data_IF_282872343850
#
_entry.id   IF_282872343850
#
_cell.length_a   1.000
_cell.length_b   1.000
_cell.length_c   1.000
_cell.angle_alpha   90.00
_cell.angle_beta   90.00
_cell.angle_gamma   90.00
#
_symmetry.space_group_name_H-M   'P 1'
#
loop_
_entity.id
_entity.type
_entity.pdbx_description
1 polymer ?
#
# COMPACT_ATOMS: atom_id res chain seq x y z
N UNK A 1 -24.27 -25.15 -17.30
CA UNK A 1 -24.57 -23.82 -18.21
C UNK A 1 -23.05 -22.59 -17.36
N UNK A 2 -23.08 -22.11 -16.12
CA UNK A 2 -22.46 -21.56 -15.85
C UNK A 2 -20.64 -21.98 -15.88
N UNK A 3 -20.41 -23.18 -15.17
CA UNK A 3 -18.99 -23.78 -15.13
C UNK A 3 -18.57 -23.86 -16.73
N UNK A 4 -19.37 -24.30 -17.49
CA UNK A 4 -18.94 -24.67 -18.74
C UNK A 4 -18.49 -22.90 -19.62
N UNK A 5 -19.10 -22.40 -19.59
CA UNK A 5 -18.71 -21.13 -19.82
C UNK A 5 -17.86 -20.14 -18.84
N UNK A 6 -17.59 -20.44 -17.61
CA UNK A 6 -15.98 -19.94 -16.91
C UNK A 6 -15.04 -20.61 -17.42
N UNK A 7 -15.17 -22.21 -17.83
CA UNK A 7 -14.01 -23.08 -18.68
C UNK A 7 -13.68 -22.44 -20.17
N UNK A 8 -14.84 -22.36 -20.61
CA UNK A 8 -14.57 -21.54 -21.96
C UNK A 8 -13.84 -20.65 -21.91
N UNK A 9 -14.53 -19.35 -21.29
CA UNK A 9 -13.80 -18.05 -21.25
C UNK A 9 -12.50 -17.51 -20.28
N UNK A 10 -12.05 -18.24 -19.41
CA UNK A 10 -11.25 -18.14 -18.61
C UNK A 10 -10.03 -17.73 -19.26
N UNK A 11 -9.74 -18.57 -20.25
CA UNK A 11 -8.27 -18.67 -21.06
C UNK A 11 -8.22 -17.70 -22.34
N UNK A 12 -9.38 -17.15 -23.07
CA UNK A 12 -9.32 -15.59 -23.59
C UNK A 12 -9.03 -14.87 -22.84
N UNK A 13 -9.77 -14.71 -22.03
CA UNK A 13 -10.18 -13.44 -20.81
C UNK A 13 -8.93 -13.20 -20.32
N UNK A 14 -7.93 -14.37 -19.52
CA UNK A 14 -6.42 -14.36 -19.15
C UNK A 14 -5.56 -13.69 -20.12
N UNK A 15 -5.56 -14.26 -21.38
CA UNK A 15 -5.03 -14.02 -22.41
C UNK A 15 -5.26 -12.12 -22.96
N UNK A 16 -6.24 -11.65 -23.32
CA UNK A 16 -6.73 -10.56 -23.37
C UNK A 16 -6.22 -9.60 -22.18
N UNK A 17 -5.93 -9.72 -20.92
CA UNK A 17 -6.50 -9.15 -19.75
C UNK A 17 -4.56 -8.71 -19.51
N UNK A 18 -3.45 -10.04 -20.24
CA UNK A 18 -2.38 -9.67 -20.43
C UNK A 18 -1.75 -8.90 -21.49
N UNK A 19 -2.60 -8.89 -22.41
CA UNK A 19 -2.49 -8.59 -23.73
C UNK A 19 -2.72 -6.77 -23.41
N UNK A 20 -3.34 -6.61 -22.93
CA UNK A 20 -3.80 -4.99 -22.98
C UNK A 20 -3.61 -4.63 -21.61
N UNK A 21 -3.26 -5.21 -20.42
CA UNK A 21 -2.51 -4.56 -19.13
C UNK A 21 -1.32 -3.81 -19.59
N UNK A 22 -1.40 -3.00 -19.19
CA UNK A 22 -0.09 -1.55 -19.23
C UNK A 22 1.07 -2.06 -18.62
N UNK A 23 1.87 -2.07 -18.85
CA UNK A 23 3.17 -2.12 -18.04
C UNK A 23 3.55 -1.00 -17.01
N UNK A 24 4.27 -0.90 -16.24
CA UNK A 24 4.22 -0.02 -15.44
C UNK A 24 5.36 0.57 -15.71
N UNK A 25 5.29 2.08 -16.24
CA UNK A 25 6.52 3.06 -16.55
C UNK A 25 6.95 3.30 -15.91
N UNK A 26 8.05 3.38 -15.83
CA UNK A 26 9.27 3.75 -14.81
C UNK A 26 9.53 5.34 -14.74
N UNK A 27 9.61 6.17 -16.07
CA UNK A 27 9.16 7.21 -15.59
C UNK A 27 7.77 8.10 -15.26
N UNK A 28 7.10 7.67 -15.90
CA UNK A 28 5.62 8.41 -15.14
C UNK A 28 5.06 7.90 -13.65
N UNK A 29 6.15 7.04 -13.13
CA UNK A 29 5.90 6.45 -11.34
C UNK A 29 6.83 7.36 -11.13
N UNK A 30 8.09 7.53 -11.27
CA UNK A 30 8.67 8.38 -10.69
C UNK A 30 8.70 10.28 -11.06
N UNK A 31 7.91 10.35 -12.09
CA UNK A 31 7.38 12.00 -11.81
C UNK A 31 6.11 12.05 -10.86
N UNK A 32 5.11 11.22 -11.19
CA UNK A 32 4.00 11.44 -10.61
C UNK A 32 4.31 11.22 -9.09
N UNK A 33 5.34 10.40 -8.29
CA UNK A 33 5.79 10.12 -7.12
C UNK A 33 6.50 11.64 -6.49
N UNK A 34 7.47 11.68 -7.25
CA UNK A 34 8.14 13.24 -6.72
C UNK A 34 7.15 14.24 -7.16
N UNK A 35 6.40 14.52 -7.70
CA UNK A 35 5.37 15.52 -8.26
C UNK A 35 4.28 15.58 -6.82
N UNK A 36 3.82 15.03 -6.52
CA UNK A 36 2.88 14.27 -5.21
C UNK A 36 3.89 14.68 -3.60
N UNK A 37 4.71 14.12 -3.57
CA UNK A 37 5.84 14.57 -2.37
C UNK A 37 5.96 15.35 -2.37
N UNK A 38 6.78 16.39 -3.36
CA UNK A 38 6.57 17.85 -3.60
C UNK A 38 5.48 18.48 -3.00
N UNK A 39 4.59 18.30 -3.67
CA UNK A 39 2.90 19.16 -2.87
C UNK A 39 2.71 18.99 -2.01
N UNK A 40 2.76 17.90 -1.65
CA UNK A 40 2.15 17.45 0.29
C UNK A 40 3.20 18.62 1.01
N UNK A 41 4.45 18.65 0.73
CA UNK A 41 5.30 19.06 1.61
C UNK A 41 5.38 21.09 1.05
N UNK A 42 4.92 21.28 0.20
CA UNK A 42 4.82 22.62 -0.15
C UNK A 42 3.28 23.44 0.14
N UNK A 43 2.60 22.15 0.24
CA UNK A 43 0.95 22.85 0.50
C UNK A 43 0.27 21.37 1.35
N UNK A 44 0.85 21.44 2.45
CA UNK A 44 0.20 20.53 3.23
C UNK A 44 -1.17 20.99 3.59
N UNK A 45 -1.83 19.99 3.46
CA UNK A 45 -3.94 20.27 3.33
C UNK A 45 -3.99 19.81 2.08
N UNK A 46 -3.55 20.40 1.16
CA UNK A 46 -4.26 19.84 -0.35
C UNK A 46 -3.99 18.44 -0.99
N UNK A 47 -3.28 17.97 -0.99
CA UNK A 47 -3.18 16.44 -2.32
C UNK A 47 -2.57 15.63 -0.62
N UNK A 48 -2.16 16.05 0.42
CA UNK A 48 -1.79 15.17 1.39
C UNK A 48 -1.43 16.27 2.59
N UNK A 49 -0.97 15.46 3.79
CA UNK A 49 -0.97 16.33 5.10
C UNK A 49 0.52 15.93 5.68
N UNK A 50 0.97 16.07 6.30
CA UNK A 50 2.22 16.04 7.17
C UNK A 50 1.88 15.51 8.53
N UNK A 51 2.42 14.41 9.22
CA UNK A 51 2.24 14.30 10.62
C UNK A 51 3.17 14.12 11.09
N UNK A 52 3.34 14.65 12.45
CA UNK A 52 4.18 14.36 13.27
C UNK A 52 4.49 13.11 14.11
N UNK A 53 5.50 12.40 13.93
CA UNK A 53 5.90 10.67 14.78
C UNK A 53 6.28 11.04 16.27
N UNK A 54 5.15 11.02 17.17
CA UNK A 54 5.57 11.38 18.57
C UNK A 54 5.99 10.54 19.43
N UNK A 55 6.88 10.45 20.40
CA UNK A 55 6.79 9.25 21.09
C UNK A 55 6.00 8.09 21.84
N UNK A 56 4.62 8.46 21.94
CA UNK A 56 3.46 7.78 22.11
C UNK A 56 2.70 7.72 20.72
N UNK A 57 3.13 8.03 19.83
CA UNK A 57 2.45 7.67 18.17
C UNK A 57 2.44 6.45 18.47
N UNK A 58 1.22 5.36 17.71
CA UNK A 58 0.77 4.15 17.07
C UNK A 58 -0.32 4.26 16.37
N UNK A 59 0.62 3.78 15.15
CA UNK A 59 -0.40 4.05 13.86
C UNK A 59 0.09 2.66 12.98
N UNK A 60 -1.68 2.14 12.39
CA UNK A 60 -1.61 1.05 11.99
C UNK A 60 -2.24 1.68 10.26
N UNK A 61 -2.00 0.99 9.65
CA UNK A 61 -1.91 0.91 7.97
C UNK A 61 -2.16 -0.38 7.31
N UNK A 62 -3.79 -0.04 6.47
CA UNK A 62 -4.05 -1.12 5.68
C UNK A 62 -4.63 -0.43 4.66
N UNK A 63 -3.80 -1.09 3.26
CA UNK A 63 -4.88 -0.88 1.96
C UNK A 63 -5.19 -2.36 0.89
N UNK A 64 -6.14 -1.86 0.21
CA UNK A 64 -6.93 -2.92 -0.49
C UNK A 64 -7.85 -3.70 -0.21
N UNK A 65 -8.67 -3.28 0.58
CA UNK A 65 -9.63 -3.76 0.71
C UNK A 65 -10.87 -4.35 0.06
N UNK A 66 -11.13 -3.52 -0.85
CA UNK A 66 -12.16 -3.86 -1.96
C UNK A 66 -13.27 -4.42 -2.03
N UNK A 67 -13.70 -3.42 -0.80
CA UNK A 67 -15.39 -3.84 -0.10
C UNK A 67 -16.52 -3.18 -1.44
N UNK A 68 -17.13 -4.90 -1.54
CA UNK A 68 -17.73 -4.90 -2.79
C UNK A 68 -19.37 -4.79 -1.99
N UNK A 69 -20.34 -5.56 -2.88
CA UNK A 69 -21.91 -5.73 -2.79
C UNK A 69 -21.70 -6.88 -2.06
N UNK A 70 -20.85 -7.70 -1.26
CA UNK A 70 -20.96 -8.92 -0.92
C UNK A 70 -21.43 -9.97 -1.52
N UNK A 71 -21.06 -9.52 -3.21
CA UNK A 71 -21.87 -10.90 -3.63
C UNK A 71 -20.74 -11.97 -4.30
N UNK A 72 -20.35 -12.66 -5.69
CA UNK A 72 -19.53 -13.44 -5.50
C UNK A 72 -18.25 -12.81 -6.44
N UNK A 73 -18.62 -11.59 -6.48
CA UNK A 73 -16.87 -10.82 -7.21
C UNK A 73 -16.02 -9.91 -5.77
N UNK A 74 -16.51 -10.07 -4.60
CA UNK A 74 -16.61 -8.80 -3.61
C UNK A 74 -15.32 -9.86 -2.71
N UNK A 75 -13.75 -9.56 -2.50
CA UNK A 75 -12.87 -10.12 -2.31
C UNK A 75 -12.48 -9.99 -0.62
N UNK A 76 -13.30 -8.74 -0.60
CA UNK A 76 -13.49 -8.79 1.33
C UNK A 76 -14.48 -9.45 1.86
N UNK A 77 -15.22 -10.25 1.44
CA UNK A 77 -16.35 -10.88 2.47
C UNK A 77 -14.85 -11.70 3.07
N UNK A 78 -14.49 -12.06 2.74
CA UNK A 78 -13.71 -13.47 3.83
C UNK A 78 -12.86 -13.05 4.82
N UNK A 79 -12.39 -11.79 4.28
CA UNK A 79 -11.33 -11.03 5.82
C UNK A 79 -12.00 -10.37 6.56
N UNK A 80 -13.45 -10.04 6.27
CA UNK A 80 -14.21 -8.97 7.00
C UNK A 80 -14.04 -9.13 8.03
N UNK A 81 -14.26 -10.82 8.86
CA UNK A 81 -13.85 -11.20 9.97
C UNK A 81 -12.34 -10.70 10.83
N UNK A 82 -11.13 -10.88 9.79
CA UNK A 82 -10.20 -10.92 10.53
C UNK A 82 -10.36 -9.11 10.21
N UNK A 83 -10.36 -8.57 9.57
CA UNK A 83 -10.45 -6.88 9.84
C UNK A 83 -10.97 -6.29 10.89
N UNK A 84 -12.11 -6.81 11.15
CA UNK A 84 -13.11 -6.41 12.02
C UNK A 84 -12.54 -6.56 13.55
N UNK A 85 -12.01 -7.77 13.58
CA UNK A 85 -11.48 -8.27 14.71
C UNK A 85 -9.67 -7.33 14.80
N UNK A 86 -9.26 -7.00 13.85
CA UNK A 86 -7.89 -6.12 13.81
C UNK A 86 -8.46 -4.76 14.58
N UNK A 87 -9.41 -4.29 14.31
CA UNK A 87 -10.18 -2.78 14.06
C UNK A 87 -10.31 -2.72 15.28
N UNK A 88 -10.85 -3.45 16.42
CA UNK A 88 -11.19 -3.41 17.82
C UNK A 88 -10.13 -3.45 18.65
N UNK A 89 -8.98 -4.13 18.33
CA UNK A 89 -7.52 -4.47 18.91
C UNK A 89 -7.15 -2.86 18.78
N UNK A 90 -7.00 -2.51 17.10
CA UNK A 90 -6.32 -1.30 17.42
C UNK A 90 -7.44 0.00 17.77
N UNK A 91 -8.29 -0.20 17.81
CA UNK A 91 -8.78 1.14 18.74
C UNK A 91 -8.91 0.82 20.14
N UNK A 92 -9.16 -0.19 20.91
CA UNK A 92 -8.86 -0.49 22.78
C UNK A 92 -7.46 0.09 22.22
N UNK A 93 -6.29 -0.50 21.76
CA UNK A 93 -4.99 -0.13 21.73
C UNK A 93 -4.33 1.42 21.67
N UNK A 94 -5.37 2.12 21.03
CA UNK A 94 -4.78 3.82 20.76
C UNK A 94 -4.48 4.16 19.81
N UNK A 95 -4.43 2.83 18.06
CA UNK A 95 -4.01 3.38 17.74
C UNK A 95 -4.41 4.61 16.61
N UNK A 96 -3.53 5.39 16.17
CA UNK A 96 -4.30 5.48 14.71
C UNK A 96 -4.33 4.79 13.47
N UNK A 97 -5.50 5.00 12.74
CA UNK A 97 -6.28 3.82 11.08
C UNK A 97 -5.45 4.70 10.12
N UNK A 98 -4.92 4.41 9.73
CA UNK A 98 -4.39 4.69 7.82
C UNK A 98 -5.09 4.45 6.88
N UNK A 99 -5.66 4.50 6.30
CA UNK A 99 -6.53 3.70 5.21
C UNK A 99 -5.89 4.15 3.84
N UNK A 100 -5.01 3.54 3.24
CA UNK A 100 -3.63 3.12 2.66
C UNK A 100 -4.48 3.40 0.99
N UNK A 101 -5.56 3.80 0.58
CA UNK A 101 -6.79 3.60 -0.67
C UNK A 101 -7.27 2.05 -0.91
N UNK A 102 -8.11 1.62 -2.22
CA UNK A 102 -8.65 1.01 -2.51
C UNK A 102 -9.39 0.73 -1.12
N UNK A 103 -10.15 0.93 -0.77
CA UNK A 103 -11.17 0.70 0.15
C UNK A 103 -12.39 0.40 -0.12
N UNK A 104 -12.97 1.19 -1.34
CA UNK A 104 -13.98 0.90 -1.58
C UNK A 104 -13.96 -0.07 -3.13
N UNK A 105 -14.30 -1.13 -3.15
CA UNK A 105 -14.54 -1.67 -4.90
C UNK A 105 -15.86 -0.50 -5.92
N UNK A 106 -15.45 0.45 -5.98
CA UNK A 106 -16.23 1.37 -6.86
C UNK A 106 -16.01 1.45 -8.28
N UNK A 107 -15.29 0.52 -8.48
CA UNK A 107 -15.16 -0.01 -10.28
C UNK A 107 -16.10 -0.74 -10.54
N UNK A 108 -16.92 -2.04 -9.95
CA UNK A 108 -17.74 -2.56 -10.20
C UNK A 108 -19.05 -2.66 -9.38
N UNK A 109 -19.08 -1.51 -8.64
CA UNK A 109 -20.04 -1.40 -7.24
C UNK A 109 -20.66 -0.15 -7.45
N UNK A 110 -21.35 0.21 -7.16
CA UNK A 110 -22.26 1.84 -6.73
C UNK A 110 -22.17 2.22 -5.03
N UNK A 111 -21.54 2.95 -5.00
CA UNK A 111 -21.58 3.54 -3.60
C UNK A 111 -22.35 3.07 -2.19
N UNK A 112 -23.31 3.36 -2.84
CA UNK A 112 -24.53 2.54 -2.10
C UNK A 112 -25.26 1.29 -1.84
N UNK A 113 -24.42 0.65 -3.17
CA UNK A 113 -24.39 -1.32 -3.09
C UNK A 113 -23.55 -1.08 -1.79
N UNK A 114 -22.36 -0.62 -1.55
CA UNK A 114 -20.93 -0.78 -0.74
C UNK A 114 -21.70 -0.50 0.47
N UNK A 115 -22.10 0.56 0.74
CA UNK A 115 -22.89 1.29 2.15
C UNK A 115 -23.34 0.24 2.46
N UNK A 116 -24.42 -0.39 1.57
CA UNK A 116 -25.52 -1.24 2.17
C UNK A 116 -24.88 -2.71 2.78
N UNK A 117 -23.90 -2.98 2.68
CA UNK A 117 -23.70 -4.05 2.63
C UNK A 117 -22.50 -4.07 3.49
N UNK A 118 -21.87 -2.96 3.80
CA UNK A 118 -20.69 -3.30 4.50
C UNK A 118 -20.47 -2.48 5.98
N UNK A 119 -22.28 -1.97 6.50
CA UNK A 119 -22.65 -1.11 7.19
C UNK A 119 -21.28 -1.33 8.79
N UNK A 120 -21.53 -2.53 8.71
CA UNK A 120 -20.55 -3.24 10.52
C UNK A 120 -18.92 -2.45 10.25
N UNK A 121 -18.03 -2.31 9.02
CA UNK A 121 -17.34 -2.14 9.30
C UNK A 121 -16.88 -1.11 8.90
N UNK A 122 -18.18 -0.07 8.66
CA UNK A 122 -18.09 1.83 8.28
C UNK A 122 -18.45 1.98 9.60
N UNK A 123 -19.28 1.31 10.57
CA UNK A 123 -19.30 1.61 11.90
C UNK A 123 -17.80 1.65 13.10
N UNK A 124 -17.48 -0.02 12.32
CA UNK A 124 -15.79 0.06 13.24
C UNK A 124 -15.04 1.28 12.88
N UNK A 125 -15.16 1.62 11.50
CA UNK A 125 -13.99 3.02 11.38
C UNK A 125 -14.37 3.65 11.66
N UNK A 126 -15.89 4.20 12.08
CA UNK A 126 -16.37 5.30 12.58
C UNK A 126 -16.15 5.87 14.38
N UNK A 127 -15.68 4.74 14.77
CA UNK A 127 -14.99 5.19 15.78
C UNK A 127 -13.55 5.67 15.89
N UNK A 128 -12.79 5.51 15.38
CA UNK A 128 -11.37 6.33 15.03
C UNK A 128 -11.62 7.36 14.62
N UNK A 129 -12.56 7.64 13.46
CA UNK A 129 -13.18 8.99 12.88
C UNK A 129 -13.92 9.82 13.80
N UNK A 130 -14.80 9.67 14.81
CA UNK A 130 -15.07 10.32 16.10
C UNK A 130 -14.00 10.95 17.17
N UNK A 131 -12.84 9.81 16.98
CA UNK A 131 -11.84 10.29 17.58
C UNK A 131 -10.63 10.75 17.31
N UNK A 132 -10.21 11.46 16.42
CA UNK A 132 -9.54 11.86 15.17
C UNK A 132 -8.39 11.59 15.33
N UNK A 133 -9.17 10.06 14.72
CA UNK A 133 -7.46 8.82 14.92
C UNK A 133 -7.96 8.19 13.26
N UNK A 134 -8.22 9.01 12.26
CA UNK A 134 -8.47 8.40 10.78
C UNK A 134 -7.80 9.35 9.80
N UNK A 135 -7.23 8.65 9.16
CA UNK A 135 -6.66 9.32 7.80
C UNK A 135 -7.42 8.27 6.51
N UNK A 136 -7.82 8.75 5.64
CA UNK A 136 -8.20 8.20 4.03
C UNK A 136 -7.29 8.87 3.06
N UNK A 137 -6.66 7.80 2.58
CA UNK A 137 -5.92 8.03 1.07
C UNK A 137 -6.63 7.29 0.49
N UNK A 138 -6.88 7.95 -0.99
CA UNK A 138 -7.71 7.11 -2.16
C UNK A 138 -6.76 6.10 -2.90
N UNK A 139 -7.26 5.31 -3.54
CA UNK A 139 -6.83 4.25 -4.60
C UNK A 139 -6.99 4.24 -5.74
N UNK A 140 -6.90 3.45 -7.07
CA UNK A 140 -7.56 3.33 -8.16
C UNK A 140 -8.73 3.09 -8.73
N UNK A 141 -9.07 2.37 -7.54
CA UNK A 141 -10.87 1.46 -7.06
C UNK A 141 -11.47 2.68 -6.76
N UNK A 142 -11.22 3.40 -6.08
CA UNK A 142 -11.78 4.51 -5.20
C UNK A 142 -11.69 5.76 -5.73
N UNK A 143 -10.78 5.97 -6.62
CA UNK A 143 -10.85 7.41 -7.18
C UNK A 143 -11.79 8.29 -7.06
N UNK A 144 -12.98 7.80 -7.06
CA UNK A 144 -14.39 8.60 -6.54
C UNK A 144 -13.94 9.68 -5.53
N UNK A 145 -13.68 9.16 -4.43
CA UNK A 145 -12.71 10.26 -3.61
C UNK A 145 -11.80 11.33 -3.81
N UNK A 146 -11.21 11.27 -4.98
CA UNK A 146 -10.93 12.39 -5.26
C UNK A 146 -11.56 13.85 -5.83
N UNK A 147 -12.99 13.35 -5.14
CA UNK A 147 -13.93 14.56 -5.62
C UNK A 147 -14.49 15.69 -4.90
N UNK A 148 -13.70 16.69 -4.12
CA UNK A 148 -14.32 17.54 -2.94
C UNK A 148 -15.02 18.54 -3.82
N UNK A 149 -16.23 18.83 -3.04
CA UNK A 149 -16.48 18.58 -2.43
C UNK A 149 -17.50 17.06 -1.82
N UNK A 150 -17.81 16.72 -3.14
CA UNK A 150 -19.02 15.81 -3.00
C UNK A 150 -18.45 14.23 -2.25
N UNK A 151 -16.83 14.24 -1.83
CA UNK A 151 -16.76 13.11 -1.42
C UNK A 151 -16.96 13.48 -0.11
N UNK A 152 -16.37 14.52 0.62
CA UNK A 152 -16.30 15.18 2.05
C UNK A 152 -17.65 15.42 2.77
N UNK A 153 -19.23 15.52 1.49
CA UNK A 153 -20.41 15.42 1.55
C UNK A 153 -21.25 13.55 2.05
N UNK A 154 -20.50 13.04 1.23
CA UNK A 154 -20.84 11.53 1.15
C UNK A 154 -20.25 10.83 2.15
N UNK A 155 -18.62 11.36 2.85
CA UNK A 155 -18.22 10.59 3.81
C UNK A 155 -19.26 11.16 5.47
N UNK A 156 -19.82 12.72 5.42
CA UNK A 156 -20.23 12.47 6.38
C UNK A 156 -21.41 12.29 6.37
N UNK A 157 -21.93 11.90 5.50
CA UNK A 157 -23.24 10.81 5.55
C UNK A 157 -23.66 9.26 6.10
N UNK A 158 -21.84 8.90 5.97
CA UNK A 158 -21.38 7.64 5.93
C UNK A 158 -21.25 7.54 7.29
N UNK A 159 -20.36 8.23 7.98
CA UNK A 159 -19.58 7.88 9.32
C UNK A 159 -20.24 9.51 10.18
N UNK A 160 -21.17 10.44 9.72
CA UNK A 160 -21.46 11.87 10.46
C UNK A 160 -20.80 12.54 10.66
N UNK A 161 -19.58 12.75 10.24
CA UNK A 161 -18.62 13.32 10.49
C UNK A 161 -17.66 13.62 9.21
N UNK A 162 -17.40 15.28 8.68
CA UNK A 162 -17.13 15.48 7.50
C UNK A 162 -15.30 14.80 7.71
N UNK A 163 -15.18 14.10 6.93
CA UNK A 163 -13.57 12.97 6.21
C UNK A 163 -13.03 13.73 5.18
N UNK A 164 -11.51 14.32 5.22
CA UNK A 164 -10.92 14.76 3.97
C UNK A 164 -9.99 13.62 3.17
N UNK A 165 -10.15 13.27 2.80
CA UNK A 165 -9.60 12.41 1.40
C UNK A 165 -8.09 12.82 1.10
N UNK A 166 -7.11 12.17 1.17
CA UNK A 166 -5.91 12.62 0.34
C UNK A 166 -5.54 11.57 -0.15
N UNK A 167 -4.47 12.37 -0.96
CA UNK A 167 -3.78 11.35 -2.44
C UNK A 167 -2.10 10.72 -1.51
N UNK A 168 -1.94 11.40 -0.55
CA UNK A 168 -0.61 10.72 0.37
C UNK A 168 -0.42 11.34 1.80
N UNK A 169 0.13 10.59 2.73
CA UNK A 169 0.41 11.32 4.13
C UNK A 169 2.38 11.76 3.95
N UNK A 170 2.84 11.92 4.48
CA UNK A 170 4.17 12.25 5.23
C UNK A 170 4.19 12.13 6.71
N UNK A 171 4.73 11.23 7.38
CA UNK A 171 5.39 11.11 8.66
C UNK A 171 6.85 11.80 8.63
N UNK A 172 6.89 12.53 10.06
CA UNK A 172 8.31 12.76 10.10
C UNK A 172 8.75 12.47 11.70
N UNK A 173 9.23 12.32 11.83
CA UNK A 173 9.97 11.91 13.45
C UNK A 173 10.43 13.22 13.93
N UNK A 174 10.08 13.27 15.25
CA UNK A 174 9.93 14.05 16.08
C UNK A 174 11.54 14.17 16.58
N UNK A 175 12.25 14.89 16.88
CA UNK A 175 13.46 15.01 16.79
C UNK A 175 13.75 16.40 18.24
N UNK A 176 13.36 16.15 18.84
CA UNK A 176 13.39 16.60 20.59
C UNK A 176 14.73 17.47 20.68
N UNK A 177 15.80 17.49 19.91
CA UNK A 177 16.50 18.47 19.97
C UNK A 177 16.64 18.94 19.00
N UNK A 178 16.65 20.16 19.28
CA UNK A 178 16.70 21.44 18.59
C UNK A 178 15.16 21.92 18.60
N UNK A 179 14.93 22.92 19.95
CA UNK A 179 14.02 24.17 19.24
C UNK A 179 14.78 25.27 18.46
N UNK A 180 14.34 25.19 17.15
CA UNK A 180 14.10 26.20 16.01
C UNK A 180 13.03 26.77 16.19
N UNK A 181 13.18 27.90 16.43
CA UNK A 181 11.96 28.99 16.05
C UNK A 181 11.37 29.03 15.15
N UNK A 182 10.38 28.60 14.66
CA UNK A 182 9.40 29.01 13.59
C UNK A 182 10.12 30.64 13.08
N UNK A 183 11.38 30.30 12.61
CA UNK A 183 11.73 31.56 11.54
C UNK A 183 10.75 31.23 10.84
N UNK A 184 9.90 32.41 9.94
CA UNK A 184 9.33 31.91 8.57
C UNK A 184 11.24 32.66 8.23
N UNK A 185 11.71 31.49 7.36
CA UNK A 185 13.27 31.44 6.56
C UNK A 185 12.57 30.14 5.46
N UNK A 186 13.14 30.92 4.18
CA UNK A 186 13.28 30.30 3.54
C UNK A 186 13.55 28.64 2.87
N UNK A 187 12.45 27.85 3.07
CA UNK A 187 11.71 26.58 2.43
C UNK A 187 13.91 26.18 2.19
N UNK A 188 14.05 25.16 2.92
CA UNK A 188 15.38 24.72 2.78
C UNK A 188 15.43 24.02 1.00
N UNK A 189 14.02 23.39 1.04
CA UNK A 189 13.67 22.65 -0.31
C UNK A 189 13.82 23.72 -0.84
N UNK A 190 13.92 24.85 -0.94
CA UNK A 190 13.81 25.74 -2.64
C UNK A 190 15.04 25.67 -3.74
N UNK A 191 16.09 25.00 -3.11
CA UNK A 191 16.65 24.32 -3.97
C UNK A 191 16.92 23.39 -4.91
N UNK A 192 15.37 22.63 -5.06
CA UNK A 192 14.69 21.76 -5.97
C UNK A 192 14.09 22.39 -7.20
N UNK A 193 14.70 22.86 -8.11
CA UNK A 193 14.61 23.28 -9.01
C UNK A 193 15.40 22.51 -10.02
N UNK A 194 14.34 21.45 -10.01
CA UNK A 194 14.74 20.20 -10.76
C UNK A 194 14.47 21.18 -12.48
N UNK A 195 15.53 21.13 -13.02
CA UNK A 195 15.03 21.45 -14.35
C UNK A 195 15.06 19.89 -14.97
N UNK A 196 13.84 19.65 -16.11
CA UNK A 196 13.06 18.75 -16.37
C UNK A 196 13.42 17.71 -17.21
N UNK A 197 14.85 17.62 -17.12
CA UNK A 197 16.03 17.25 -18.01
C UNK A 197 17.30 16.29 -17.65
N UNK A 198 17.38 16.10 -16.24
CA UNK A 198 18.59 15.30 -15.38
C UNK A 198 17.87 13.65 -14.56
N UNK A 199 18.31 13.21 -15.42
CA UNK A 199 18.14 11.45 -14.81
C UNK A 199 18.87 11.26 -13.79
N UNK A 200 19.56 11.91 -13.28
CA UNK A 200 20.88 11.58 -12.15
C UNK A 200 21.22 11.98 -11.15
N UNK A 201 20.44 13.40 -10.49
CA UNK A 201 20.99 13.79 -9.41
C UNK A 201 20.09 13.41 -8.06
N UNK A 202 21.03 12.04 -7.19
CA UNK A 202 20.97 12.38 -5.86
C UNK A 202 21.14 13.70 -5.25
N UNK A 203 19.70 14.10 -4.62
CA UNK A 203 19.50 15.12 -3.65
C UNK A 203 20.29 14.67 -2.49
N UNK A 204 21.48 15.47 -2.08
CA UNK A 204 21.96 15.46 -0.44
C UNK A 204 21.04 15.71 0.18
N UNK A 205 20.10 15.18 1.44
CA UNK A 205 19.01 15.95 2.59
C UNK A 205 20.41 15.44 3.93
N UNK A 206 21.36 16.39 4.01
CA UNK A 206 22.23 16.47 4.51
C UNK A 206 21.58 16.78 6.33
N UNK A 207 21.62 15.68 7.55
CA UNK A 207 20.75 15.73 8.41
C UNK A 207 18.87 16.27 8.67
N UNK A 208 18.43 15.21 7.65
CA UNK A 208 17.11 15.14 7.80
C UNK A 208 16.69 13.71 8.71
N UNK A 209 15.79 14.52 9.32
CA UNK A 209 14.77 12.97 10.40
C UNK A 209 14.60 12.26 9.45
N UNK A 210 14.28 11.08 9.67
CA UNK A 210 13.68 9.55 8.83
C UNK A 210 12.53 10.18 8.53
N UNK A 211 11.98 10.43 7.51
CA UNK A 211 10.46 10.56 6.81
C UNK A 211 10.08 9.41 6.43
N UNK A 212 8.82 9.05 6.36
CA UNK A 212 7.82 8.13 5.85
C UNK A 212 7.04 8.71 4.75
N UNK A 213 6.93 8.33 4.12
CA UNK A 213 5.68 8.72 2.74
C UNK A 213 4.84 7.70 2.17
N UNK A 214 3.78 7.83 2.18
CA UNK A 214 2.35 6.88 2.41
C UNK A 214 1.84 7.77 1.27
N UNK A 215 1.58 6.63 0.33
CA UNK A 215 0.55 6.67 -0.59
C UNK A 215 0.16 5.09 -1.63
N UNK A 216 -0.98 5.18 -1.95
CA UNK A 216 -1.16 4.04 -2.84
C UNK A 216 -0.54 3.29 -3.21
N UNK A 217 -0.04 3.97 -4.66
CA UNK A 217 1.02 3.37 -5.12
C UNK A 217 0.05 3.42 -6.67
N UNK A 218 -0.39 3.59 -7.00
CA UNK A 218 -1.13 3.92 -8.51
C UNK A 218 -0.78 5.01 -9.53
N UNK A 219 0.19 5.66 -8.42
CA UNK A 219 0.29 7.20 -9.23
C UNK A 219 1.45 6.64 -10.42
N UNK A 220 1.11 7.43 -11.38
CA UNK A 220 1.51 7.50 -12.55
C UNK A 220 1.41 5.97 -13.58
N UNK A 221 0.61 4.90 -12.86
CA UNK A 221 0.00 3.92 -13.89
C UNK A 221 -1.05 4.60 -14.33
N UNK A 222 -0.86 3.77 -15.99
CA UNK A 222 -1.53 4.43 -17.03
C UNK A 222 -3.20 3.75 -16.92
N UNK A 223 -2.58 2.48 -16.51
CA UNK A 223 -3.85 1.78 -16.02
C UNK A 223 -4.98 2.12 -15.30
N UNK A 224 -4.21 2.65 -14.61
CA UNK A 224 -4.76 3.40 -12.85
C UNK A 224 -5.33 4.69 -12.77
N UNK A 225 -4.49 5.24 -14.12
CA UNK A 225 -4.37 7.03 -14.18
C UNK A 225 -6.06 7.61 -15.15
N UNK A 226 -6.81 7.31 -13.88
CA UNK A 226 -8.18 7.96 -14.15
C UNK A 226 -9.02 8.02 -16.14
N UNK A 227 -8.56 7.24 -16.36
CA UNK A 227 -9.41 6.76 -18.06
C UNK A 227 -11.00 6.53 -18.01
N UNK A 228 -11.83 7.48 -17.96
CA UNK A 228 -13.17 7.91 -18.31
C UNK A 228 -13.42 6.26 -19.30
N UNK A 229 -12.73 5.74 -19.81
CA UNK A 229 -13.15 4.78 -20.90
C UNK A 229 -13.14 3.43 -20.10
N UNK A 230 -11.81 3.38 -19.71
CA UNK A 230 -11.96 1.95 -18.48
C UNK A 230 -12.76 2.02 -18.03
N UNK A 231 -12.79 2.77 -17.22
CA UNK A 231 -13.86 2.48 -16.01
C UNK A 231 -15.15 2.59 -16.23
N UNK A 232 -15.97 2.81 -18.06
CA UNK A 232 -17.10 2.81 -18.25
C UNK A 232 -17.21 1.17 -18.50
N UNK A 233 -15.77 0.59 -19.21
CA UNK A 233 -15.62 -0.47 -19.50
C UNK A 233 -16.21 -1.81 -18.90
N UNK A 234 -15.31 -1.64 -17.43
CA UNK A 234 -15.42 -1.94 -15.82
C UNK A 234 -16.50 -1.91 -15.89
N UNK A 235 -16.88 -0.96 -15.27
CA UNK A 235 -18.25 -0.86 -14.50
C UNK A 235 -19.64 -1.45 -15.60
N UNK A 236 -19.39 -1.78 -16.83
CA UNK A 236 -21.44 -1.45 -17.67
C UNK A 236 -20.63 -2.66 -17.85
N UNK A 237 -19.57 -3.83 -18.49
CA UNK A 237 -19.24 -4.42 -19.38
C UNK A 237 -18.34 -6.16 -18.39
N UNK A 238 -17.64 -5.32 -17.94
CA UNK A 238 -16.68 -6.24 -16.91
C UNK A 238 -17.01 -6.88 -15.28
N UNK A 239 -17.72 -6.07 -14.83
CA UNK A 239 -17.76 -6.46 -13.53
C UNK A 239 -19.49 -7.07 -13.73
N UNK A 240 -20.34 -6.70 -14.62
CA UNK A 240 -21.56 -7.64 -14.81
C UNK A 240 -20.93 -9.11 -15.05
N UNK A 241 -20.26 -9.21 -16.23
CA UNK A 241 -19.38 -10.83 -16.38
C UNK A 241 -18.77 -11.50 -15.65
N UNK A 242 -18.26 -10.32 -14.86
CA UNK A 242 -17.30 -10.77 -13.90
C UNK A 242 -18.16 -11.99 -12.49
N UNK A 243 -19.39 -10.56 -12.26
CA UNK A 243 -20.58 -10.95 -10.95
C UNK A 243 -20.97 -12.47 -11.64
N UNK A 244 -21.47 -12.54 -12.81
CA UNK A 244 -22.08 -13.87 -13.43
C UNK A 244 -20.96 -14.98 -13.25
N UNK A 245 -19.55 -14.51 -13.98
CA UNK A 245 -19.15 -15.65 -13.60
C UNK A 245 -18.61 -16.28 -12.11
N UNK A 246 -18.43 -15.38 -11.67
CA UNK A 246 -17.97 -15.45 -10.23
C UNK A 246 -16.32 -15.88 -10.05
N UNK A 247 -15.36 -15.22 -10.97
CA UNK A 247 -14.36 -14.84 -11.27
C UNK A 247 -13.85 -13.93 -11.03
N UNK A 248 -12.87 -13.63 -9.84
CA UNK A 248 -12.09 -12.16 -9.23
C UNK A 248 -10.58 -12.32 -10.38
N UNK A 249 -10.76 -11.16 -10.87
CA UNK A 249 -9.59 -10.87 -12.00
C UNK A 249 -9.31 -9.32 -11.42
N UNK A 250 -8.63 -9.39 -10.52
CA UNK A 250 -7.96 -8.12 -9.81
C UNK A 250 -6.57 -7.92 -10.79
N UNK A 251 -6.41 -7.29 -12.32
CA UNK A 251 -5.38 -7.49 -12.80
C UNK A 251 -3.95 -7.32 -12.73
N UNK A 252 -3.73 -6.30 -11.93
CA UNK A 252 -2.10 -6.03 -10.85
C UNK A 252 -2.05 -7.38 -9.86
N UNK A 253 -2.88 -8.01 -9.18
CA UNK A 253 -2.88 -8.95 -8.47
C UNK A 253 -2.87 -10.26 -8.28
N UNK A 254 -3.04 -10.36 -10.05
CA UNK A 254 -2.92 -12.05 -10.33
C UNK A 254 -1.27 -12.42 -11.10
N UNK A 255 -0.79 -11.10 -11.53
CA UNK A 255 0.51 -11.46 -12.68
C UNK A 255 1.43 -10.83 -11.55
N UNK A 256 2.52 -12.33 -10.89
CA UNK A 256 3.34 -12.03 -10.50
C UNK A 256 4.67 -11.36 -10.91
N UNK A 257 4.67 -10.88 -12.38
CA UNK A 257 5.69 -10.16 -12.58
C UNK A 257 5.35 -8.96 -13.04
N UNK A 258 4.21 -8.68 -12.99
CA UNK A 258 3.90 -6.96 -12.99
C UNK A 258 3.77 -6.78 -11.92
N UNK A 259 3.67 -7.47 -10.42
CA UNK A 259 3.68 -6.88 -8.96
C UNK A 259 4.96 -6.75 -9.00
N UNK A 260 5.85 -7.48 -9.63
CA UNK A 260 7.34 -7.69 -8.83
C UNK A 260 7.84 -6.37 -9.80
N UNK A 261 7.95 -6.11 -11.30
CA UNK A 261 8.31 -4.65 -11.50
C UNK A 261 7.52 -3.53 -11.13
N UNK A 262 6.77 -3.61 -10.44
CA UNK A 262 5.99 -2.43 -10.10
C UNK A 262 6.66 -2.42 -8.48
N UNK A 263 6.24 -3.14 -7.93
CA UNK A 263 7.60 -3.26 -6.23
C UNK A 263 8.43 -2.58 -6.65
N UNK A 264 9.48 -2.93 -8.03
CA UNK A 264 10.90 -2.75 -8.13
C UNK A 264 11.17 -1.33 -8.36
N UNK A 265 9.98 -0.60 -9.24
CA UNK A 265 9.98 0.56 -9.65
C UNK A 265 9.85 1.50 -8.13
N UNK A 266 8.77 1.31 -7.23
CA UNK A 266 8.86 1.59 -5.98
C UNK A 266 9.92 1.95 -5.37
N UNK A 267 10.53 0.63 -4.87
CA UNK A 267 12.01 0.65 -4.70
C UNK A 267 12.89 1.56 -5.19
N UNK A 268 13.09 1.45 -6.36
CA UNK A 268 14.17 2.37 -7.10
C UNK A 268 13.83 4.04 -7.07
N UNK A 269 12.98 4.05 -7.02
CA UNK A 269 12.10 5.62 -6.61
C UNK A 269 12.80 5.77 -5.05
N UNK A 270 12.00 5.46 -4.48
CA UNK A 270 12.46 5.57 -2.78
C UNK A 270 14.21 5.38 -2.26
N UNK A 271 15.24 4.74 -2.91
CA UNK A 271 15.89 4.05 -2.65
C UNK A 271 17.45 5.48 -3.28
N UNK A 272 16.74 6.50 -3.99
CA UNK A 272 17.34 7.82 -4.50
C UNK A 272 17.58 9.06 -3.41
N UNK A 273 16.73 8.32 -2.50
CA UNK A 273 16.86 9.91 -1.72
C UNK A 273 17.15 8.69 -0.23
N UNK A 274 17.97 10.13 0.55
CA UNK A 274 18.25 9.47 1.73
C UNK A 274 17.11 10.07 3.00
N UNK A 275 17.28 9.14 3.88
CA UNK A 275 16.52 8.72 4.62
C UNK A 275 15.16 8.79 4.79
N UNK A 276 14.61 8.72 3.75
CA UNK A 276 13.43 8.08 3.08
C UNK A 276 12.86 6.78 3.40
N UNK A 277 11.43 6.26 3.73
CA UNK A 277 11.17 5.30 3.73
C UNK A 277 9.49 5.57 2.57
N UNK A 278 9.35 4.94 1.84
CA UNK A 278 8.16 4.94 0.58
C UNK A 278 7.22 3.40 1.00
N UNK A 279 5.57 3.68 2.11
CA UNK A 279 4.72 2.42 2.06
C UNK A 279 3.82 2.75 1.33
N UNK A 280 3.31 1.59 0.26
CA UNK A 280 2.30 1.98 -0.53
C UNK A 280 1.57 0.34 -0.02
N UNK A 281 0.65 0.02 -1.16
CA UNK A 281 -0.61 -1.09 -1.30
C UNK A 281 -0.63 -1.53 -2.62
N UNK A 282 -1.80 -1.50 -3.25
CA UNK A 282 -2.04 -1.72 -4.33
C UNK A 282 -1.33 -3.03 -5.44
N UNK A 283 -0.33 -3.69 -4.81
CA UNK A 283 0.09 -4.57 -6.11
C UNK A 283 -0.20 -6.11 -4.82
N UNK A 284 -0.69 -5.92 -3.41
CA UNK A 284 -1.36 -6.90 -3.00
C UNK A 284 -0.66 -7.38 -2.56
N UNK A 285 0.99 -7.72 -2.56
CA UNK A 285 1.66 -8.18 -1.82
C UNK A 285 2.73 -7.54 -1.06
N UNK A 286 2.67 -7.84 0.16
CA UNK A 286 3.94 -7.54 1.49
C UNK A 286 5.07 -7.41 0.71
N UNK A 287 5.54 -6.30 1.06
CA UNK A 287 7.52 -6.03 1.37
C UNK A 287 7.32 -5.48 2.55
N UNK A 288 8.58 -5.77 3.40
CA UNK A 288 9.03 -5.73 4.16
C UNK A 288 10.44 -5.14 3.72
N UNK A 289 11.05 -3.89 4.52
CA UNK A 289 12.62 -3.78 3.91
C UNK A 289 13.40 -4.04 2.37
N UNK A 290 12.54 -3.31 1.40
CA UNK A 290 12.50 -4.01 -0.07
C UNK A 290 12.07 -5.16 -0.67
N UNK A 291 12.25 -5.96 -0.03
CA UNK A 291 12.09 -7.31 -0.28
C UNK A 291 10.61 -7.71 0.47
N UNK A 292 10.12 -8.51 -0.50
CA UNK A 292 9.13 -9.86 -0.13
C UNK A 292 9.93 -10.89 0.96
N UNK A 293 8.81 -11.90 1.34
CA UNK A 293 9.35 -12.76 2.14
C UNK A 293 10.10 -13.85 1.19
N UNK A 294 9.64 -14.49 0.06
CA UNK A 294 10.81 -15.43 -0.55
C UNK A 294 12.08 -14.98 -0.96
N UNK A 295 11.63 -13.35 -1.01
CA UNK A 295 13.33 -12.74 -1.78
C UNK A 295 14.30 -12.89 -0.50
N UNK A 296 13.62 -12.41 1.02
CA UNK A 296 14.50 -12.75 2.44
C UNK A 296 14.67 -14.05 2.67
N UNK A 297 14.33 -15.02 2.40
CA UNK A 297 14.51 -16.34 2.35
C UNK A 297 15.88 -16.54 1.69
N UNK A 298 15.74 -16.28 0.24
CA UNK A 298 17.38 -16.26 -0.59
C UNK A 298 18.10 -15.48 -0.10
N UNK A 299 18.18 -14.26 0.66
CA UNK A 299 19.00 -13.75 1.09
C UNK A 299 19.74 -14.13 2.06
N UNK A 300 18.92 -14.64 3.48
CA UNK A 300 19.00 -15.15 4.45
C UNK A 300 19.95 -16.91 4.33
N UNK A 301 19.47 -17.42 2.87
CA UNK A 301 20.23 -18.12 2.44
C UNK A 301 21.69 -17.91 2.10
N UNK A 302 21.58 -17.00 1.21
CA UNK A 302 23.28 -16.47 0.76
C UNK A 302 24.20 -15.86 1.95
N UNK A 303 23.95 -15.56 3.21
CA UNK A 303 24.55 -15.06 4.24
C UNK A 303 24.91 -16.30 4.85
N UNK A 304 23.92 -17.57 5.00
CA UNK A 304 24.37 -18.14 5.52
C UNK A 304 25.41 -19.29 5.44
N UNK A 305 25.41 -19.20 4.06
CA UNK A 305 26.03 -19.93 2.84
C UNK A 305 28.01 -19.28 3.23
N UNK A 306 28.06 -17.99 3.05
CA UNK A 306 28.58 -17.08 3.18
C UNK A 306 29.03 -17.70 4.62
N UNK A 307 28.36 -17.30 5.39
CA UNK A 307 28.76 -17.87 6.96
C UNK A 307 29.31 -19.09 7.59
N UNK A 308 28.74 -20.08 6.69
CA UNK A 308 29.16 -21.43 6.68
C UNK A 308 28.44 -22.34 7.91
N UNK A 309 26.84 -21.02 7.93
CA UNK A 309 26.26 -22.24 8.94
C UNK A 309 25.14 -23.26 8.52
N UNK A 310 25.63 -24.38 8.39
CA UNK A 310 25.41 -25.91 7.70
C UNK A 310 23.80 -26.25 8.26
N UNK A 311 23.44 -26.06 9.25
CA UNK A 311 21.67 -26.41 10.20
C UNK A 311 21.01 -25.25 9.28
N UNK A 312 21.43 -24.09 9.06
CA UNK A 312 20.34 -22.60 8.93
C UNK A 312 20.31 -22.91 7.34
N UNK A 313 21.28 -23.17 6.74
CA UNK A 313 21.16 -23.44 4.89
C UNK A 313 19.92 -24.46 5.30
N UNK A 314 20.33 -25.81 6.07
CA UNK A 314 19.46 -26.77 5.67
C UNK A 314 17.79 -25.96 5.60
N UNK A 315 17.55 -25.91 6.76
CA UNK A 315 16.45 -25.22 7.23
C UNK A 315 15.75 -24.12 6.24
N UNK A 316 16.53 -23.08 5.49
CA UNK A 316 16.10 -21.69 4.93
C UNK A 316 15.76 -22.65 3.48
N UNK A 317 16.59 -23.50 2.83
CA UNK A 317 16.50 -24.70 2.11
C UNK A 317 15.30 -25.09 1.76
N UNK A 318 14.81 -26.47 3.18
CA UNK A 318 13.42 -26.56 3.63
C UNK A 318 12.38 -25.60 3.11
N UNK A 319 12.32 -24.75 3.87
CA UNK A 319 11.49 -23.38 4.02
C UNK A 319 11.22 -22.86 2.22
N UNK A 320 12.43 -22.75 1.52
CA UNK A 320 12.08 -22.57 0.01
C UNK A 320 11.44 -23.52 -0.70
N UNK A 321 11.67 -24.79 -0.70
CA UNK A 321 11.14 -26.08 -1.47
C UNK A 321 9.68 -26.42 -0.88
N UNK A 322 9.02 -25.61 0.39
CA UNK A 322 7.75 -25.97 0.43
C UNK A 322 6.86 -24.75 0.04
N UNK A 323 7.81 -23.61 -0.06
CA UNK A 323 6.81 -22.22 -1.08
C UNK A 323 7.27 -22.59 -2.65
N UNK A 324 8.28 -23.73 -2.75
CA UNK A 324 8.96 -23.09 -4.24
C UNK A 324 8.07 -23.33 -5.62
N UNK A 325 6.80 -23.39 -5.45
CA UNK A 325 6.40 -23.71 -6.85
C UNK A 325 6.30 -22.54 -7.48
N UNK A 326 6.48 -21.23 -6.89
CA UNK A 326 5.95 -19.88 -7.75
C UNK A 326 6.80 -18.81 -8.22
N UNK A 327 8.18 -19.55 -7.12
CA UNK A 327 9.90 -18.76 -7.79
C UNK A 327 11.06 -19.11 -8.76
N UNK A 328 10.94 -19.28 -9.93
CA UNK A 328 12.06 -19.63 -10.40
C UNK A 328 13.34 -18.90 -10.56
N UNK A 329 14.18 -17.73 -9.74
CA UNK A 329 15.64 -17.36 -9.40
C UNK A 329 15.32 -15.98 -8.65
N UNK A 330 16.12 -16.00 -7.83
CA UNK A 330 16.01 -14.18 -6.99
C UNK A 330 17.40 -13.66 -7.60
N UNK A 331 17.13 -12.14 -8.42
CA UNK A 331 18.23 -12.08 -8.99
C UNK A 331 19.19 -11.20 -7.88
N UNK A 332 20.66 -11.12 -8.22
CA UNK A 332 21.58 -11.04 -7.28
C UNK A 332 21.77 -9.44 -6.75
N UNK A 333 20.89 -8.83 -7.58
CA UNK A 333 20.41 -7.48 -7.31
C UNK A 333 19.66 -7.27 -5.80
N UNK A 334 18.85 -8.21 -5.60
CA UNK A 334 17.97 -8.00 -4.25
C UNK A 334 18.87 -7.98 -2.60
N UNK A 335 20.22 -8.90 -3.43
CA UNK A 335 21.42 -8.98 -1.91
C UNK A 335 21.70 -7.71 -1.55
N UNK A 336 21.36 -6.61 -2.26
CA UNK A 336 22.21 -5.20 -2.34
C UNK A 336 21.04 -3.92 -2.09
N UNK A 337 19.85 -4.39 -1.88
CA UNK A 337 18.64 -3.33 -1.54
C UNK A 337 18.98 -2.80 0.02
N UNK A 338 18.30 -1.53 -0.52
CA UNK A 338 18.28 -0.62 0.64
C UNK A 338 16.70 -0.95 1.16
N UNK A 339 16.77 -1.05 2.86
CA UNK A 339 15.14 -1.03 2.73
C UNK A 339 14.62 0.33 3.24
N UNK A 340 14.18 1.18 2.17
CA UNK A 340 13.47 2.28 2.21
C UNK A 340 12.46 1.80 1.36
N UNK A 341 11.62 0.61 1.13
CA UNK A 341 10.51 0.24 0.34
C UNK A 341 9.72 -0.53 1.30
N UNK A 342 8.29 -0.29 1.89
CA UNK A 342 7.41 -1.05 2.17
C UNK A 342 6.22 -1.77 1.63
N UNK A 343 5.28 -2.42 1.61
CA UNK A 343 4.05 -2.49 1.52
C UNK A 343 2.79 -3.07 2.07
N UNK A 344 1.90 -2.45 2.66
CA UNK A 344 0.94 -3.16 3.79
C UNK A 344 0.40 -4.24 3.06
N UNK A 345 0.50 -4.77 1.75
CA UNK A 345 0.38 -6.17 1.52
C UNK A 345 -1.99 -5.82 0.95
N UNK A 346 -2.72 -6.42 1.43
CA UNK A 346 -4.03 -6.56 1.34
C UNK A 346 -4.65 -6.60 2.57
N UNK A 347 -6.11 -6.27 2.60
CA UNK A 347 -7.10 -6.80 3.28
C UNK A 347 -8.38 -7.37 3.03
N UNK A 348 -7.71 -8.68 1.49
CA UNK A 348 -8.72 -9.16 0.57
C UNK A 348 -8.33 -10.74 0.34
N UNK A 349 -6.87 -11.40 1.20
CA UNK A 349 -6.94 -12.50 0.76
C UNK A 349 -8.23 -13.41 0.42
N UNK A 350 -7.46 -14.35 -0.41
CA UNK A 350 -8.75 -15.71 -0.23
C UNK A 350 -8.86 -16.45 0.53
N UNK A 351 -8.01 -16.45 1.67
CA UNK A 351 -8.03 -17.38 2.84
C UNK A 351 -8.70 -16.32 4.04
N UNK A 352 -9.33 -15.73 3.87
CA UNK A 352 -9.50 -14.67 5.29
C UNK A 352 -8.83 -13.96 5.76
N UNK A 353 -7.15 -14.04 5.48
CA UNK A 353 -5.77 -13.21 6.30
C UNK A 353 -6.13 -11.69 5.68
N UNK A 354 -5.42 -10.92 6.68
CA UNK A 354 -5.19 -9.60 6.09
C UNK A 354 -3.85 -9.28 6.84
N UNK A 355 -2.61 -8.53 5.90
CA UNK A 355 -1.78 -7.55 6.45
C UNK A 355 -1.93 -6.69 6.61
N UNK A 356 -0.73 -5.85 7.29
CA UNK A 356 -1.01 -4.19 7.37
C UNK A 356 0.38 -3.86 8.40
N UNK A 357 0.75 -2.80 8.18
CA UNK A 357 1.87 -1.97 8.48
C UNK A 357 1.47 -1.19 9.81
N UNK A 358 2.39 -1.81 11.00
CA UNK A 358 2.07 -0.83 12.49
C UNK A 358 3.51 0.20 12.13
N UNK A 359 3.19 1.44 12.61
CA UNK A 359 4.29 2.59 12.94
C UNK A 359 4.25 2.99 14.22
N UNK A 360 5.42 2.78 15.18
CA UNK A 360 5.29 2.98 16.19
C UNK A 360 6.92 4.51 16.09
N UNK A 361 6.97 5.28 17.73
CA UNK A 361 8.03 5.91 17.54
C UNK A 361 9.02 5.16 17.45
N UNK A 362 9.64 3.85 17.82
CA UNK A 362 10.61 2.89 18.13
C UNK A 362 10.47 2.17 16.44
N UNK A 363 9.39 1.45 16.19
CA UNK A 363 9.73 0.37 15.44
C UNK A 363 8.38 0.43 13.99
N UNK A 364 8.81 -0.01 12.96
CA UNK A 364 8.16 -0.17 12.05
C UNK A 364 7.63 -2.21 11.99
N UNK A 365 6.78 -2.38 11.61
CA UNK A 365 5.90 -3.81 11.92
C UNK A 365 5.22 -4.57 10.85
N UNK A 366 5.79 -5.23 9.71
CA UNK A 366 4.97 -5.86 9.28
C UNK A 366 3.75 -6.59 9.54
N UNK A 367 2.13 -7.29 9.99
CA UNK A 367 1.67 -7.73 10.82
C UNK A 367 0.74 -8.17 9.84
N UNK A 368 0.30 -9.38 10.22
CA UNK A 368 -1.02 -10.00 9.71
C UNK A 368 -2.07 -10.91 10.73
N UNK A 369 -2.84 -10.79 10.19
CA UNK A 369 -4.69 -10.63 11.72
C UNK A 369 -5.18 -12.09 10.06
N UNK A 370 -5.07 -13.83 11.26
CA UNK A 370 -5.75 -14.51 9.86
C UNK A 370 -7.60 -14.64 10.88
N UNK A 371 -7.67 -15.63 9.90
CA UNK A 371 -9.30 -15.56 9.87
C UNK A 371 -10.03 -16.01 11.47
N UNK A 372 -9.05 -16.90 12.06
CA UNK A 372 -8.97 -16.90 13.78
C UNK A 372 -9.26 -15.55 14.96
N UNK A 373 -9.04 -14.36 14.00
CA UNK A 373 -8.77 -13.37 14.79
C UNK A 373 -7.40 -13.43 15.57
N UNK A 374 -6.50 -13.82 15.36
CA UNK A 374 -4.89 -13.82 15.79
C UNK A 374 -3.97 -12.66 15.08
N UNK A 375 -3.15 -12.05 15.67
CA UNK A 375 -2.40 -11.32 15.38
C UNK A 375 -1.20 -11.87 15.30
N UNK A 376 -0.31 -11.82 14.40
CA UNK A 376 1.13 -12.29 14.35
C UNK A 376 2.22 -10.88 13.72
N UNK A 377 3.38 -10.81 14.00
CA UNK A 377 4.28 -10.52 13.28
C UNK A 377 5.04 -10.92 12.47
N UNK A 378 4.65 -10.81 11.36
CA UNK A 378 5.49 -11.35 10.38
C UNK A 378 7.22 -10.70 9.89
N UNK A 379 7.58 -9.67 10.42
CA UNK A 379 8.55 -8.70 10.00
C UNK A 379 8.78 -7.58 11.17
N UNK A 380 9.86 -7.45 11.48
CA UNK A 380 9.90 -5.99 12.26
C UNK A 380 11.57 -5.24 12.02
N UNK A 381 11.90 -4.24 12.08
CA UNK A 381 12.53 -3.34 12.17
C UNK A 381 12.62 -1.85 12.71
N UNK A 382 13.46 -1.36 13.50
CA UNK A 382 13.52 -0.22 14.18
C UNK A 382 13.72 1.10 13.52
N UNK A 383 12.88 2.25 13.52
CA UNK A 383 13.31 3.82 12.73
C UNK A 383 14.56 3.90 12.94
N UNK A 384 15.41 3.85 13.83
CA UNK A 384 16.60 4.19 13.65
C UNK A 384 17.86 3.47 13.10
N UNK A 385 17.44 1.73 13.11
CA UNK A 385 18.64 1.04 12.32
C UNK A 385 18.06 1.15 11.02
N UNK A 386 17.01 1.98 10.28
CA UNK A 386 16.29 2.33 9.33
C UNK A 386 17.08 3.54 9.02
N UNK A 387 16.82 4.50 10.06
CA UNK A 387 17.59 5.63 9.83
C UNK A 387 18.99 6.17 9.29
N UNK A 388 19.93 4.57 9.85
CA UNK A 388 21.36 4.36 10.01
C UNK A 388 21.25 4.06 8.66
N UNK A 389 20.88 2.99 8.27
CA UNK A 389 21.02 2.55 6.70
C UNK A 389 20.37 3.55 5.95
N UNK A 390 19.77 4.56 5.57
CA UNK A 390 19.14 5.41 4.72
C UNK A 390 20.07 6.48 4.48
N UNK A 391 20.84 6.80 5.74
CA UNK A 391 22.05 8.40 5.78
C UNK A 391 22.84 8.31 4.51
#
# INVERSE_FOLDING_TARGET
MRRVVQIILLKPILWFSRKFTSRPERSRIFKALSDLFRNIKDEPGKKGVVLSLKENSRIIIFSDHHRGAKNGADDFMKAETSYLAALDYYFENKFQYISLGDSEELWENTLNQVKKNNTITFEAEKRFILKDKFFKVFGNHDLYWDNSPIASQQLKAIYGKKLRVFEGIILEKDNKEGHIEKKKTNNPFSIFKIKSDAEDEVLPIANCPLTIFLTHGHQGDASSDGNWFSKFFVANIWAPLQSYLRINFNTPAYDEDLKTAHNLIMYEWSAKYKSLVLITGHTHQPVFESLTHPEKLYKQLGDAIKANRTDEVKQIEEDIKRRGRDYKTTPAQYLTMKPSYFNSGCCCYRDGDITGIEITHEKISLVKWNINKQREVLDETTLNTLQEILK
#
